data_IF_445669654195
#
_entry.id   IF_445669654195
#
_cell.length_a   1.000
_cell.length_b   1.000
_cell.length_c   1.000
_cell.angle_alpha   90.00
_cell.angle_beta   90.00
_cell.angle_gamma   90.00
#
_symmetry.space_group_name_H-M   'P 1'
#
loop_
_entity.id
_entity.type
_entity.pdbx_description
1 polymer ?
#
# COMPACT_ATOMS: atom_id res chain seq x y z
N UNK A 1 4.90 11.58 -0.32
CA UNK A 1 5.32 10.89 1.28
C UNK A 1 6.33 11.13 1.60
N UNK A 2 7.16 11.62 2.40
CA UNK A 2 8.46 11.58 2.54
C UNK A 2 8.42 11.21 4.32
N UNK A 3 9.18 10.15 5.03
CA UNK A 3 9.44 9.88 6.27
C UNK A 3 11.09 9.64 6.69
N UNK A 4 11.53 9.86 7.78
CA UNK A 4 12.87 9.62 8.53
C UNK A 4 12.40 9.22 9.82
N UNK A 5 12.51 7.64 10.19
CA UNK A 5 13.07 7.42 11.44
C UNK A 5 14.31 7.16 11.71
N UNK A 6 14.24 6.84 13.29
CA UNK A 6 15.84 6.48 13.69
C UNK A 6 15.86 5.07 13.88
N UNK A 7 16.79 4.12 14.34
CA UNK A 7 16.64 2.50 14.25
C UNK A 7 15.80 2.08 15.25
N UNK A 8 15.77 2.75 16.04
CA UNK A 8 15.01 2.48 17.90
C UNK A 8 13.61 3.02 17.38
N UNK A 9 12.95 3.58 16.06
CA UNK A 9 11.74 4.16 15.91
C UNK A 9 10.39 3.00 15.15
N UNK A 10 9.30 3.19 15.60
CA UNK A 10 8.07 2.36 15.23
C UNK A 10 7.55 2.86 14.44
N UNK A 11 6.89 2.40 13.39
CA UNK A 11 6.13 3.05 12.70
C UNK A 11 5.14 2.23 12.08
N UNK A 12 4.08 2.29 11.91
CA UNK A 12 2.86 1.86 11.27
C UNK A 12 2.21 3.17 10.08
N UNK A 13 2.44 2.96 9.22
CA UNK A 13 1.54 3.91 7.73
C UNK A 13 0.74 3.43 6.96
N UNK A 14 -0.47 3.44 6.96
CA UNK A 14 -1.17 3.06 6.11
C UNK A 14 -2.30 3.96 5.23
N UNK A 15 -1.34 3.81 3.82
CA UNK A 15 -2.37 4.59 2.79
C UNK A 15 -3.53 3.93 1.81
N UNK A 16 -4.72 4.58 2.06
CA UNK A 16 -5.33 3.71 1.36
C UNK A 16 -6.25 5.12 0.74
N UNK A 17 -6.50 4.49 -0.96
CA UNK A 17 -6.57 5.23 -2.19
C UNK A 17 -8.20 4.52 -2.94
N UNK A 18 -9.00 5.12 -3.63
CA UNK A 18 -10.05 4.92 -4.04
C UNK A 18 -10.45 6.48 -4.89
N UNK A 19 -10.58 5.82 -6.60
CA UNK A 19 -10.29 6.46 -7.36
C UNK A 19 -11.76 6.34 -7.94
N UNK A 20 -12.48 7.23 -8.28
CA UNK A 20 -14.15 7.89 -8.17
C UNK A 20 -15.06 7.59 -7.51
N UNK A 21 -16.13 7.93 -8.13
CA UNK A 21 -17.61 7.51 -7.19
C UNK A 21 -17.77 5.87 -7.68
N UNK A 22 -18.90 6.06 -6.92
CA UNK A 22 -19.45 4.39 -7.68
C UNK A 22 -20.05 4.68 -9.29
N UNK A 23 -19.57 3.53 -9.90
CA UNK A 23 -19.95 3.89 -11.35
C UNK A 23 -19.34 4.70 -12.05
N UNK A 24 -19.02 5.58 -11.83
CA UNK A 24 -17.50 6.09 -12.67
C UNK A 24 -16.52 5.25 -12.37
N UNK A 25 -15.70 5.48 -14.15
CA UNK A 25 -14.42 4.18 -14.09
C UNK A 25 -12.93 5.39 -14.81
N UNK A 26 -13.36 6.60 -14.51
CA UNK A 26 -12.31 7.54 -14.84
C UNK A 26 -11.48 8.04 -13.74
N UNK A 27 -10.10 8.14 -14.21
CA UNK A 27 -9.13 8.91 -13.24
C UNK A 27 -8.25 8.16 -13.30
N UNK A 28 -7.24 9.34 -12.94
CA UNK A 28 -5.80 8.13 -12.84
C UNK A 28 -4.79 8.99 -11.60
N UNK A 29 -4.15 7.69 -10.73
CA UNK A 29 -3.54 8.09 -9.02
C UNK A 29 -2.40 8.10 -9.57
N UNK A 30 -1.41 8.58 -8.99
CA UNK A 30 0.12 7.90 -8.49
C UNK A 30 0.29 9.12 -6.96
N UNK A 31 1.07 7.73 -6.69
CA UNK A 31 1.60 8.02 -4.93
C UNK A 31 2.85 7.43 -5.13
N UNK A 32 3.70 7.89 -3.99
CA UNK A 32 4.82 7.96 -4.06
C UNK A 32 5.58 8.29 -2.09
N UNK A 33 5.86 7.17 -2.24
CA UNK A 33 6.42 6.74 -0.31
C UNK A 33 7.89 6.59 -0.04
N UNK A 34 8.55 7.77 0.18
CA UNK A 34 10.30 7.60 0.70
C UNK A 34 10.76 6.72 2.11
N UNK A 35 11.09 6.33 2.52
CA UNK A 35 11.41 6.09 3.76
C UNK A 35 13.07 5.68 3.95
N UNK A 36 13.18 6.77 5.03
CA UNK A 36 14.96 6.33 5.54
C UNK A 36 14.63 6.01 7.18
N UNK A 37 15.79 5.26 7.17
CA UNK A 37 16.30 4.87 8.65
C UNK A 37 17.40 5.35 9.07
N UNK A 38 17.74 6.24 9.61
CA UNK A 38 19.36 6.74 9.94
C UNK A 38 19.77 7.16 8.82
N UNK A 39 19.33 7.99 8.09
CA UNK A 39 19.85 8.17 6.70
C UNK A 39 19.78 7.27 5.51
N UNK A 40 19.82 6.33 5.73
CA UNK A 40 19.91 4.94 4.97
C UNK A 40 17.95 4.55 4.02
N UNK A 41 18.43 4.52 2.96
CA UNK A 41 17.05 3.99 1.73
C UNK A 41 16.36 2.60 2.81
N UNK A 42 15.04 3.24 3.54
CA UNK A 42 14.83 1.72 3.76
C UNK A 42 13.42 1.42 2.54
N UNK A 43 12.38 2.59 1.92
CA UNK A 43 11.86 2.03 0.99
C UNK A 43 11.67 3.08 0.10
N UNK A 44 11.87 2.77 -1.23
CA UNK A 44 11.48 3.74 -2.48
C UNK A 44 10.16 3.10 -3.04
N UNK A 45 8.92 3.64 -3.15
CA UNK A 45 7.87 3.03 -2.87
C UNK A 45 7.13 4.11 -3.96
N UNK A 46 6.23 3.27 -5.68
CA UNK A 46 5.64 3.83 -6.17
C UNK A 46 4.50 3.40 -6.54
N UNK A 47 3.30 3.74 -6.95
CA UNK A 47 1.81 3.28 -7.13
C UNK A 47 1.46 4.00 -7.94
N UNK A 48 0.34 3.27 -9.18
CA UNK A 48 0.03 3.79 -10.18
C UNK A 48 -1.13 2.92 -10.11
N UNK A 49 -2.88 3.80 -9.76
CA UNK A 49 -4.23 3.00 -10.00
C UNK A 49 -5.20 4.04 -11.34
N UNK A 50 -5.37 3.59 -11.58
CA UNK A 50 -6.66 3.92 -12.67
C UNK A 50 -6.46 3.71 -14.05
N UNK A 51 -7.24 4.56 -14.92
CA UNK A 51 -7.14 5.21 -16.48
C UNK A 51 -5.58 5.18 -16.94
N UNK A 52 -4.86 3.95 -17.70
CA UNK A 52 -3.92 4.30 -18.84
C UNK A 52 -2.33 4.62 -16.91
N UNK A 53 -2.98 3.58 -16.21
CA UNK A 53 -1.80 3.07 -15.51
C UNK A 53 -1.21 1.81 -15.78
N UNK A 54 -0.38 1.13 -15.30
CA UNK A 54 0.45 -0.49 -15.95
C UNK A 54 -0.29 -1.41 -15.32
N UNK A 55 -1.63 -1.18 -14.58
CA UNK A 55 -2.27 -2.52 -13.97
C UNK A 55 -3.69 -1.74 -14.69
N UNK A 56 -3.97 -1.15 -15.15
CA UNK A 56 -5.25 -0.81 -16.21
C UNK A 56 -4.77 -1.69 -17.41
N UNK A 57 -5.43 -2.70 -17.34
CA UNK A 57 -6.02 -4.23 -17.96
C UNK A 57 -7.11 -4.44 -17.85
N UNK A 58 -7.50 -5.63 -18.86
CA UNK A 58 -8.72 -6.44 -18.97
C UNK A 58 -8.94 -7.24 -18.33
N UNK A 59 -7.71 -7.62 -17.35
CA UNK A 59 -8.01 -8.65 -16.09
C UNK A 59 -8.41 -7.84 -14.52
N UNK A 60 -7.41 -6.98 -14.70
CA UNK A 60 -7.92 -6.14 -12.77
C UNK A 60 -8.16 -5.07 -12.75
N UNK A 61 -7.69 -4.29 -13.84
CA UNK A 61 -8.22 -2.92 -13.73
C UNK A 61 -8.32 -2.06 -12.29
N UNK A 62 -6.86 -2.07 -11.37
CA UNK A 62 -7.43 -1.71 -9.90
C UNK A 62 -7.85 -0.53 -9.90
N UNK A 63 -8.41 0.24 -8.70
CA UNK A 63 -9.16 1.39 -8.58
C UNK A 63 -8.87 1.51 -7.14
N UNK A 64 -8.86 1.02 -6.37
CA UNK A 64 -8.50 0.49 -5.00
C UNK A 64 -7.35 0.35 -4.45
N UNK A 65 -6.45 0.64 -3.43
CA UNK A 65 -5.24 0.29 -3.35
C UNK A 65 -5.28 0.63 -1.45
N UNK A 66 -4.43 -0.64 -0.73
CA UNK A 66 -3.55 -0.23 0.47
C UNK A 66 -2.78 -0.89 0.64
N UNK A 67 -1.80 0.30 0.30
CA UNK A 67 -0.34 -0.04 1.02
C UNK A 67 -0.07 0.59 2.51
N UNK A 68 0.64 -0.81 3.13
CA UNK A 68 0.99 -0.71 4.74
C UNK A 68 2.52 -0.81 4.91
N UNK A 69 3.20 0.33 5.21
CA UNK A 69 4.48 0.25 5.86
C UNK A 69 4.57 -0.14 7.31
N UNK A 70 4.96 -1.16 7.75
CA UNK A 70 5.78 -1.45 8.66
C UNK A 70 7.02 -1.33 9.22
N UNK A 71 7.59 -1.14 10.28
CA UNK A 71 9.35 -0.87 10.73
C UNK A 71 9.06 -0.81 12.77
N UNK A 72 9.96 -1.46 12.98
CA UNK A 72 11.13 -2.87 12.54
C UNK A 72 10.11 -4.07 11.94
N UNK A 73 8.78 -4.33 12.74
CA UNK A 73 7.88 -5.41 12.61
C UNK A 73 7.78 -6.08 11.10
N UNK A 74 8.25 -7.31 10.65
CA UNK A 74 8.29 -7.82 9.32
C UNK A 74 6.95 -8.71 9.15
N UNK A 75 6.37 -9.46 10.11
CA UNK A 75 5.38 -10.41 10.53
C UNK A 75 4.00 -9.68 10.50
N UNK A 76 3.58 -8.22 10.38
CA UNK A 76 2.28 -8.10 10.59
C UNK A 76 1.78 -8.18 9.46
N UNK A 77 0.45 -8.49 10.45
CA UNK A 77 -1.17 -9.09 9.70
C UNK A 77 -1.83 -8.04 8.91
N UNK A 78 -1.33 -7.95 7.67
CA UNK A 78 -1.47 -6.95 6.54
C UNK A 78 -2.40 -7.37 5.74
N UNK A 79 -2.92 -6.31 4.87
CA UNK A 79 -3.65 -6.71 3.60
C UNK A 79 -2.83 -7.32 2.44
N UNK A 80 -3.05 -8.33 1.89
CA UNK A 80 -2.55 -8.16 0.45
C UNK A 80 -1.65 -9.11 0.69
N UNK A 81 -0.56 -8.60 -0.52
CA UNK A 81 0.98 -9.18 -0.64
C UNK A 81 2.06 -8.57 0.53
N UNK A 82 2.63 -9.47 1.30
CA UNK A 82 4.06 -8.93 1.92
C UNK A 82 5.09 -8.65 1.75
N UNK A 83 5.77 -7.33 1.45
CA UNK A 83 6.86 -7.86 0.84
C UNK A 83 7.80 -7.49 2.31
N UNK A 84 9.35 -8.39 3.11
CA UNK A 84 9.30 -8.04 4.18
C UNK A 84 10.81 -6.99 3.28
N UNK A 85 11.32 -6.03 3.91
CA UNK A 85 12.70 -5.14 3.98
C UNK A 85 13.56 -5.56 4.67
N UNK A 86 15.02 -5.51 3.33
CA UNK A 86 16.01 -5.55 3.90
C UNK A 86 16.29 -4.71 4.98
N UNK A 87 16.53 -3.67 5.66
CA UNK A 87 16.59 -2.77 6.45
C UNK A 87 15.88 -3.18 7.75
N UNK A 88 14.93 -4.43 8.07
CA UNK A 88 14.01 -4.30 8.80
C UNK A 88 12.51 -3.89 8.20
N UNK A 89 11.23 -4.39 9.16
CA UNK A 89 10.08 -3.87 8.38
C UNK A 89 9.49 -5.03 7.10
N UNK A 90 8.18 -4.49 6.79
CA UNK A 90 7.65 -4.84 5.79
C UNK A 90 6.65 -3.36 4.95
N UNK A 91 6.28 -4.45 4.00
CA UNK A 91 5.41 -3.06 3.29
C UNK A 91 4.46 -3.86 2.59
N UNK A 92 3.12 -4.47 3.06
CA UNK A 92 1.96 -4.99 2.47
C UNK A 92 1.07 -4.24 1.10
N UNK A 93 0.87 -4.57 0.48
CA UNK A 93 -0.13 -4.36 -0.61
C UNK A 93 -1.15 -4.68 -1.25
N UNK A 94 -2.41 -4.37 -1.33
CA UNK A 94 -3.57 -4.89 -1.67
C UNK A 94 -4.36 -3.56 -2.70
N UNK A 95 -4.56 -4.38 -3.34
CA UNK A 95 -5.45 -3.96 -4.71
C UNK A 95 -6.32 -4.09 -5.01
N UNK A 96 -8.20 -4.04 -5.63
CA UNK A 96 -9.08 -3.95 -6.02
C UNK A 96 -10.09 -3.16 -6.98
N UNK A 97 -11.38 -3.34 -6.99
CA UNK A 97 -11.79 -2.20 -7.70
C UNK A 97 -12.35 -1.54 -6.60
N UNK A 98 -12.33 -1.81 -5.42
CA UNK A 98 -13.51 -0.78 -4.47
C UNK A 98 -12.64 -1.06 -3.29
N UNK A 99 -12.35 -0.16 -2.23
CA UNK A 99 -12.01 -0.33 -0.96
C UNK A 99 -12.84 -0.79 0.10
N UNK A 100 -12.28 -2.04 0.77
CA UNK A 100 -13.15 -2.88 1.65
C UNK A 100 -13.09 -2.02 2.83
N UNK A 101 -14.63 -2.04 3.64
CA UNK A 101 -14.86 -1.80 5.02
C UNK A 101 -13.91 -2.00 5.60
N UNK A 102 -13.41 -1.23 6.75
CA UNK A 102 -12.17 -1.56 7.81
C UNK A 102 -12.61 -2.64 8.28
N UNK A 103 -13.60 -3.43 8.82
CA UNK A 103 -13.93 -4.33 9.38
C UNK A 103 -14.06 -5.67 8.28
N UNK A 104 -14.59 -6.13 7.07
CA UNK A 104 -14.33 -6.87 6.15
C UNK A 104 -13.62 -7.59 5.75
N UNK A 105 -11.99 -6.45 5.84
CA UNK A 105 -10.98 -6.93 5.91
C UNK A 105 -10.42 -7.47 6.57
N UNK A 106 -10.46 -8.27 7.89
CA UNK A 106 -10.09 -8.97 8.70
C UNK A 106 -10.82 -10.20 8.36
N UNK A 107 -12.13 -10.30 8.02
CA UNK A 107 -12.64 -11.57 8.30
C UNK A 107 -12.12 -12.24 6.78
N UNK A 108 -11.61 -11.77 5.75
CA UNK A 108 -11.64 -12.54 4.28
C UNK A 108 -10.13 -12.84 3.91
N UNK A 109 -9.23 -12.61 5.26
CA UNK A 109 -7.92 -13.42 5.43
C UNK A 109 -7.96 -14.74 6.17
N UNK A 110 -9.38 -15.03 6.85
CA UNK A 110 -8.92 -16.20 7.60
C UNK A 110 -10.19 -17.59 6.80
N UNK A 111 -10.00 -17.46 5.27
CA UNK A 111 -10.55 -18.31 4.65
C UNK A 111 -10.04 -18.74 3.69
#
# INVERSE_FOLDING_TARGET
TRLTLSEAGSLRLRERVQIGRTGERHGFWTGSLHADVDGSPLLRHRVELGNGSFADDEIAAPRACVSELHYPRADADAMGVTLALAGGGCLATWQGDRLLAPNVAAERLQS
#
